data_IF_949404024673
#
_entry.id   IF_949404024673
#
_cell.length_a   1.000
_cell.length_b   1.000
_cell.length_c   1.000
_cell.angle_alpha   90.00
_cell.angle_beta   90.00
_cell.angle_gamma   90.00
#
_symmetry.space_group_name_H-M   'P 1'
#
loop_
_entity.id
_entity.type
_entity.pdbx_description
1 polymer ?
#
# COMPACT_ATOMS: atom_id res chain seq x y z
N UNK A 1 -16.47 14.34 2.48
CA UNK A 1 -15.79 14.22 1.18
C UNK A 1 -15.90 15.05 0.18
N UNK A 2 -14.99 14.95 -0.87
CA UNK A 2 -15.25 15.71 -1.84
C UNK A 2 -16.07 14.73 -2.59
N UNK A 3 -16.68 15.72 -3.30
CA UNK A 3 -17.21 14.74 -5.35
C UNK A 3 -15.70 14.62 -5.50
N UNK A 4 -16.25 12.93 -6.67
CA UNK A 4 -15.52 12.29 -7.16
C UNK A 4 -14.47 13.46 -8.21
N UNK A 5 -12.83 13.30 -8.24
CA UNK A 5 -12.11 13.88 -9.08
C UNK A 5 -12.17 13.09 -10.09
N UNK A 6 -12.25 13.59 -11.80
CA UNK A 6 -12.13 12.87 -12.65
C UNK A 6 -10.66 13.47 -13.16
N UNK A 7 -10.03 12.90 -13.76
CA UNK A 7 -8.84 12.96 -14.58
C UNK A 7 -8.70 11.92 -15.59
N UNK A 8 -7.78 12.46 -16.48
CA UNK A 8 -7.58 11.41 -17.82
C UNK A 8 -5.84 11.12 -17.44
N UNK A 9 -5.85 9.68 -17.62
CA UNK A 9 -4.37 9.21 -17.67
C UNK A 9 -4.85 7.61 -18.22
N UNK A 10 -3.08 7.12 -18.73
CA UNK A 10 -3.28 6.05 -19.57
C UNK A 10 -4.36 5.72 -21.06
N UNK A 11 -4.92 7.24 -21.31
CA UNK A 11 -5.84 7.23 -22.29
C UNK A 11 -7.48 6.50 -21.84
N UNK A 12 -7.50 6.51 -20.32
CA UNK A 12 -8.81 6.47 -19.72
C UNK A 12 -9.53 7.58 -18.85
N UNK A 13 -10.46 7.73 -18.89
CA UNK A 13 -11.37 8.75 -17.44
C UNK A 13 -11.20 7.92 -16.21
N UNK A 14 -10.74 8.96 -15.51
CA UNK A 14 -10.19 7.55 -14.14
C UNK A 14 -10.70 8.74 -12.77
N UNK A 15 -10.92 7.97 -11.88
CA UNK A 15 -11.61 8.66 -10.71
C UNK A 15 -10.88 8.52 -9.50
N UNK A 16 -11.11 9.63 -8.28
CA UNK A 16 -10.73 8.99 -7.19
C UNK A 16 -11.85 10.44 -6.46
N UNK A 17 -11.91 9.59 -4.91
CA UNK A 17 -12.15 10.46 -3.86
C UNK A 17 -11.25 11.42 -3.09
N UNK A 18 -10.91 12.86 -2.99
CA UNK A 18 -10.59 12.91 -2.30
C UNK A 18 -10.44 13.50 -0.52
N UNK A 19 -10.18 12.96 0.51
CA UNK A 19 -10.12 13.71 1.94
C UNK A 19 -9.33 14.67 2.50
N UNK A 20 -9.47 16.17 2.25
CA UNK A 20 -8.63 17.04 2.97
C UNK A 20 -8.47 16.58 4.83
N UNK A 21 -7.36 16.79 5.35
CA UNK A 21 -7.70 16.74 6.61
C UNK A 21 -8.54 17.64 7.18
N UNK A 22 -9.18 18.24 8.69
CA UNK A 22 -10.21 18.45 9.03
C UNK A 22 -8.92 19.66 10.00
N UNK A 23 -7.87 19.26 9.97
CA UNK A 23 -7.26 20.52 10.98
C UNK A 23 -5.96 20.50 10.01
N UNK A 24 -5.57 22.02 9.12
CA UNK A 24 -4.62 21.85 8.33
C UNK A 24 -3.01 22.12 9.08
N UNK A 25 -2.46 21.52 9.57
CA UNK A 25 -1.00 21.33 10.05
C UNK A 25 -0.17 21.18 8.59
N UNK A 26 -0.28 23.27 8.39
CA UNK A 26 0.80 23.10 7.00
C UNK A 26 2.51 22.81 7.84
N UNK A 27 3.18 21.65 7.18
CA UNK A 27 4.20 21.70 7.48
C UNK A 27 4.86 22.29 6.06
N UNK A 28 6.26 22.59 6.83
CA UNK A 28 7.15 23.39 5.74
C UNK A 28 6.75 22.77 4.22
N UNK A 29 6.00 23.05 3.20
CA UNK A 29 6.15 22.24 1.79
C UNK A 29 5.13 21.60 1.60
N UNK A 30 3.91 21.23 2.08
CA UNK A 30 2.57 20.79 1.47
C UNK A 30 2.47 19.95 2.78
N UNK A 31 1.09 19.24 2.43
CA UNK A 31 0.27 18.24 3.43
C UNK A 31 0.73 16.80 2.63
N UNK A 32 1.00 15.97 3.95
CA UNK A 32 1.36 14.88 3.20
C UNK A 32 -0.36 14.31 2.71
N UNK A 33 0.10 13.33 1.43
CA UNK A 33 -1.03 12.28 0.60
C UNK A 33 -0.55 10.77 1.26
N UNK A 34 -1.60 10.17 1.57
CA UNK A 34 -2.23 9.01 1.53
C UNK A 34 -2.89 8.18 0.66
N UNK A 35 -2.43 7.95 -0.46
CA UNK A 35 -3.53 7.05 -1.64
C UNK A 35 -4.04 5.39 -0.60
N UNK A 36 -5.17 5.19 -0.31
CA UNK A 36 -5.92 3.89 -0.30
C UNK A 36 -6.26 3.37 -0.91
N UNK A 37 -5.86 1.93 -1.63
CA UNK A 37 -6.10 0.88 -2.37
C UNK A 37 -6.87 -0.22 -2.34
N UNK A 38 -8.07 -0.43 -3.27
CA UNK A 38 -8.82 -1.53 -2.50
C UNK A 38 -8.64 -2.35 -3.62
N UNK A 39 -9.14 -3.88 -2.51
CA UNK A 39 -8.36 -5.40 -3.33
C UNK A 39 -9.54 -5.84 -4.26
N UNK A 40 -9.39 -6.49 -5.15
CA UNK A 40 -10.00 -6.76 -5.70
C UNK A 40 -11.44 -7.53 -5.54
N UNK A 41 -12.04 -7.35 -6.23
CA UNK A 41 -13.71 -7.44 -6.02
C UNK A 41 -14.50 -6.45 -7.09
N UNK A 42 -15.86 -7.25 -7.85
CA UNK A 42 -16.15 -6.29 -9.06
C UNK A 42 -16.93 -4.76 -9.15
N UNK A 43 -16.99 -4.80 -7.99
CA UNK A 43 -17.90 -2.87 -6.86
C UNK A 43 -16.96 -2.99 -6.05
N UNK A 44 -15.82 -3.28 -6.31
CA UNK A 44 -14.81 -2.59 -5.48
C UNK A 44 -14.31 -0.49 -5.93
N UNK A 45 -14.84 0.15 -5.08
CA UNK A 45 -14.21 1.37 -5.43
C UNK A 45 -13.49 2.00 -4.53
N UNK A 46 -13.22 3.04 -4.64
CA UNK A 46 -12.16 3.61 -3.71
C UNK A 46 -12.58 3.73 -2.34
N UNK A 47 -14.10 4.15 -2.23
CA UNK A 47 -14.93 5.24 -1.34
C UNK A 47 -15.26 3.46 -0.39
N UNK A 48 -15.26 2.46 -0.66
CA UNK A 48 -15.46 1.39 0.36
C UNK A 48 -14.41 1.15 0.81
N UNK A 49 -13.19 1.65 0.99
CA UNK A 49 -11.93 1.95 2.12
C UNK A 49 -12.15 2.98 2.92
N UNK A 50 -12.78 3.70 2.92
CA UNK A 50 -13.05 5.27 3.46
C UNK A 50 -13.99 4.09 4.74
N UNK A 51 -14.83 3.07 4.26
CA UNK A 51 -15.54 2.68 4.95
C UNK A 51 -15.04 1.88 6.17
N UNK A 52 -14.33 1.26 5.36
CA UNK A 52 -13.67 -0.48 5.91
C UNK A 52 -12.27 -0.09 6.97
N UNK A 53 -11.94 0.98 6.62
CA UNK A 53 -10.31 1.44 6.97
C UNK A 53 -10.96 2.30 7.92
N UNK A 54 -9.85 3.21 9.00
CA UNK A 54 -9.67 3.76 9.65
C UNK A 54 -8.92 5.36 8.93
N UNK A 55 -8.67 5.37 7.61
CA UNK A 55 -7.94 6.41 7.25
C UNK A 55 -8.70 7.95 7.55
N UNK A 56 -9.48 7.72 7.62
CA UNK A 56 -10.30 8.99 7.60
C UNK A 56 -10.03 9.61 9.02
N UNK A 57 -10.29 8.79 10.36
CA UNK A 57 -9.86 9.24 11.96
C UNK A 57 -8.49 9.40 11.55
N UNK A 58 -7.39 8.68 11.41
CA UNK A 58 -6.00 8.83 11.29
C UNK A 58 -5.61 10.11 10.61
N UNK A 59 -6.29 10.65 9.37
CA UNK A 59 -6.09 11.90 8.57
C UNK A 59 -6.12 13.07 9.64
N UNK A 60 -7.40 12.66 10.13
CA UNK A 60 -7.08 13.93 11.06
C UNK A 60 -6.22 13.78 12.29
N UNK A 61 -5.97 12.85 12.53
CA UNK A 61 -5.22 12.30 13.85
C UNK A 61 -3.61 13.13 13.36
N UNK A 62 -3.46 12.61 12.40
CA UNK A 62 -2.00 13.01 11.53
C UNK A 62 -1.88 13.93 10.87
N UNK A 63 -2.72 14.27 10.45
CA UNK A 63 -2.74 15.94 9.32
C UNK A 63 -2.78 15.52 8.04
N UNK A 64 -2.91 14.30 7.46
CA UNK A 64 -2.90 13.56 6.25
C UNK A 64 -4.24 14.11 4.93
N UNK A 65 -3.86 14.29 3.97
CA UNK A 65 -5.07 14.23 3.01
C UNK A 65 -5.14 12.79 2.11
N UNK A 66 -6.43 12.17 2.19
CA UNK A 66 -6.31 10.62 1.92
C UNK A 66 -7.09 11.18 0.70
N UNK A 67 -6.79 9.91 -0.28
CA UNK A 67 -6.95 9.81 -1.62
C UNK A 67 -7.91 8.71 -1.91
N UNK A 68 -8.57 8.02 -2.57
CA UNK A 68 -9.53 6.83 -2.42
C UNK A 68 -9.62 6.50 -3.93
N UNK A 69 -8.99 6.28 -4.67
CA UNK A 69 -8.55 5.77 -5.88
C UNK A 69 -9.64 5.11 -6.65
N UNK A 70 -10.47 4.68 -8.06
CA UNK A 70 -11.08 3.56 -8.11
C UNK A 70 -10.73 3.02 -9.34
N UNK A 71 -10.43 1.18 -8.88
CA UNK A 71 -9.53 0.28 -9.96
C UNK A 71 -10.94 0.51 -11.18
N UNK A 72 -9.79 -0.03 -12.56
CA UNK A 72 -10.90 -0.25 -13.60
C UNK A 72 -11.62 -1.86 -13.04
N UNK A 73 -12.65 -2.04 -13.68
CA UNK A 73 -13.26 -2.96 -13.19
C UNK A 73 -13.18 -3.82 -11.65
N UNK A 74 -12.58 -2.72 -10.99
CA UNK A 74 -12.73 -3.59 -9.32
C UNK A 74 -11.55 -3.76 -9.17
N UNK A 75 -10.54 -3.53 -10.35
CA UNK A 75 -9.24 -3.86 -9.82
C UNK A 75 -7.59 -3.37 -10.26
N UNK A 76 -6.55 -3.93 -10.19
CA UNK A 76 -5.27 -2.99 -10.39
C UNK A 76 -4.98 -3.77 -11.25
N UNK A 77 -3.95 -3.39 -12.23
CA UNK A 77 -3.16 -4.04 -13.08
C UNK A 77 -1.74 -3.89 -12.33
N UNK A 78 -1.48 -4.95 -11.09
CA UNK A 78 -0.53 -5.19 -9.76
C UNK A 78 0.64 -5.60 -10.39
N UNK A 79 1.02 -5.75 -11.76
CA UNK A 79 2.63 -6.23 -12.12
C UNK A 79 2.35 -7.92 -12.28
N UNK A 80 1.38 -8.69 -11.89
CA UNK A 80 1.46 -10.25 -11.56
C UNK A 80 0.76 -10.38 -12.85
N UNK A 81 0.01 -9.54 -13.64
CA UNK A 81 -0.30 -9.82 -14.62
C UNK A 81 -1.63 -10.77 -15.06
N UNK A 82 -2.10 -10.66 -14.18
CA UNK A 82 -3.25 -11.89 -13.86
C UNK A 82 -4.67 -11.06 -13.43
N UNK A 83 -4.94 -9.84 -13.71
CA UNK A 83 -5.81 -9.32 -13.51
C UNK A 83 -6.92 -8.87 -14.65
N UNK A 84 -8.15 -8.41 -14.65
CA UNK A 84 -8.91 -8.07 -15.72
C UNK A 84 -8.22 -6.56 -16.34
N UNK A 85 -7.51 -5.79 -15.01
CA UNK A 85 -7.06 -4.56 -15.46
C UNK A 85 -5.91 -4.61 -15.95
N UNK A 86 -5.16 -6.21 -15.89
CA UNK A 86 -3.82 -6.38 -16.76
C UNK A 86 -3.95 -6.25 -18.07
N UNK A 87 -5.00 -7.34 -17.96
CA UNK A 87 -6.03 -8.28 -19.81
C UNK A 87 -6.56 -6.91 -20.40
N UNK A 88 -6.64 -5.89 -19.91
CA UNK A 88 -7.05 -4.81 -20.39
C UNK A 88 -6.56 -3.52 -20.77
N UNK A 89 -4.81 -4.22 -20.41
CA UNK A 89 -3.68 -2.87 -20.74
C UNK A 89 -4.03 -1.54 -19.82
N UNK A 90 -4.27 -1.34 -18.80
CA UNK A 90 -4.66 -0.26 -17.78
C UNK A 90 -3.58 -0.10 -17.28
N UNK A 91 -2.89 1.69 -17.23
CA UNK A 91 -1.84 1.66 -17.02
C UNK A 91 -2.25 2.47 -15.65
N UNK A 92 -2.44 1.96 -14.44
CA UNK A 92 -2.97 2.19 -12.80
C UNK A 92 -1.80 2.92 -12.32
N UNK A 93 -0.64 2.75 -12.73
CA UNK A 93 0.88 3.80 -12.71
C UNK A 93 0.41 5.36 -12.96
N UNK A 94 0.36 4.81 -14.11
CA UNK A 94 0.24 6.75 -15.28
C UNK A 94 -0.66 7.03 -14.05
N UNK A 95 -1.97 6.63 -13.77
CA UNK A 95 -2.90 7.26 -13.55
C UNK A 95 -2.73 7.79 -11.53
N UNK A 96 -2.05 6.62 -11.04
CA UNK A 96 -1.91 7.22 -9.38
C UNK A 96 -0.88 7.97 -9.26
N UNK A 97 0.18 8.08 -10.36
CA UNK A 97 1.31 9.38 -10.85
C UNK A 97 0.55 10.60 -10.88
N UNK A 98 -0.43 10.57 -11.78
CA UNK A 98 -1.27 11.88 -12.42
C UNK A 98 -1.78 12.27 -11.17
N UNK A 99 -3.04 11.49 -9.94
CA UNK A 99 -3.38 11.70 -8.77
C UNK A 99 -2.76 12.36 -7.69
N UNK A 100 -1.65 11.88 -7.88
CA UNK A 100 -0.40 12.75 -6.58
C UNK A 100 -0.34 14.10 -7.15
N UNK A 101 0.03 14.45 -8.79
CA UNK A 101 0.18 15.47 -9.24
C UNK A 101 -0.92 16.62 -9.21
N UNK A 102 -2.46 16.34 -9.31
CA UNK A 102 -3.46 16.78 -8.96
C UNK A 102 -3.94 17.28 -8.13
N UNK A 103 -3.48 16.10 -6.86
CA UNK A 103 -3.38 16.50 -5.93
C UNK A 103 -2.61 17.42 -4.77
N UNK A 104 -1.25 17.63 -5.70
CA UNK A 104 -0.30 18.40 -4.93
C UNK A 104 -0.91 20.35 -5.48
N UNK A 105 -1.20 19.94 -6.94
CA UNK A 105 -2.16 21.18 -7.45
C UNK A 105 -2.93 21.91 -7.10
N UNK A 106 -4.12 21.24 -7.06
CA UNK A 106 -5.46 21.68 -6.63
C UNK A 106 -5.45 21.95 -4.94
N UNK A 107 -4.33 20.93 -4.12
CA UNK A 107 -4.90 21.09 -2.74
C UNK A 107 -3.77 20.92 -1.75
N UNK A 108 -2.52 21.26 -2.34
CA UNK A 108 -1.14 21.66 -1.66
C UNK A 108 -0.17 19.98 -1.24
N UNK A 109 -0.92 19.06 -1.72
CA UNK A 109 -0.45 18.18 -1.12
C UNK A 109 1.31 17.93 -1.79
N UNK A 110 2.43 17.22 -1.00
CA UNK A 110 3.71 16.73 -1.53
C UNK A 110 3.65 15.92 -3.05
N UNK A 111 4.12 16.34 -4.18
CA UNK A 111 4.23 16.08 -5.24
C UNK A 111 5.37 14.67 -5.27
N UNK A 112 5.68 14.68 -4.16
CA UNK A 112 7.50 13.49 -4.50
C UNK A 112 7.20 12.72 -2.99
N UNK A 113 6.70 12.60 -2.20
CA UNK A 113 6.60 11.68 -0.87
C UNK A 113 5.42 11.49 -0.45
N UNK A 114 4.48 10.98 -1.11
CA UNK A 114 2.93 9.85 -1.23
C UNK A 114 3.35 8.99 -0.14
N UNK A 115 2.37 8.53 0.68
CA UNK A 115 1.88 7.27 1.10
C UNK A 115 1.25 6.48 0.38
N UNK A 116 1.81 5.46 -0.36
CA UNK A 116 0.24 4.32 -0.97
C UNK A 116 0.25 3.16 -0.03
N UNK A 117 -0.98 2.98 0.52
CA UNK A 117 -1.30 1.80 1.36
C UNK A 117 -2.42 1.44 0.51
N UNK A 118 -2.82 -0.58 0.44
CA UNK A 118 -3.64 -0.93 -0.30
C UNK A 118 -3.53 -2.47 0.45
N UNK A 119 -4.40 -3.59 0.05
CA UNK A 119 -5.33 -4.58 1.13
C UNK A 119 -4.75 -5.18 -0.46
N UNK A 120 -4.76 -6.52 -0.56
CA UNK A 120 -4.31 -7.78 -1.43
C UNK A 120 -3.67 -7.04 -2.99
N UNK A 121 -5.22 -7.21 -3.90
CA UNK A 121 -4.29 -6.61 -5.32
C UNK A 121 -3.88 -5.01 -4.67
N UNK A 122 -4.83 -4.26 -4.00
CA UNK A 122 -3.95 -2.85 -3.91
C UNK A 122 -2.56 -3.15 -2.56
N UNK A 123 -2.63 -4.02 -2.67
CA UNK A 123 -1.25 -4.42 -1.65
C UNK A 123 0.35 -4.99 -2.98
N UNK A 124 -0.12 -5.93 -4.00
CA UNK A 124 0.57 -5.38 -5.12
C UNK A 124 0.72 -4.95 -5.90
N UNK A 125 -0.32 -3.52 -5.78
CA UNK A 125 0.17 -2.43 -6.90
C UNK A 125 0.82 -1.77 -5.72
N UNK A 126 0.62 -1.44 -4.69
CA UNK A 126 1.82 -0.51 -3.92
C UNK A 126 2.69 -0.91 -3.84
N UNK A 127 3.24 -2.25 -3.89
CA UNK A 127 4.61 -2.67 -3.92
C UNK A 127 5.16 -1.87 -5.71
N UNK A 128 3.65 -2.52 -6.91
CA UNK A 128 4.04 -1.49 -8.10
C UNK A 128 4.50 -0.17 -8.32
N UNK A 129 3.87 0.60 -7.36
CA UNK A 129 3.95 1.80 -7.39
C UNK A 129 5.36 2.55 -6.68
N UNK A 130 5.96 1.46 -5.24
CA UNK A 130 6.71 1.85 -4.43
C UNK A 130 8.25 1.89 -5.72
N UNK A 131 7.82 0.63 -6.71
CA UNK A 131 8.83 0.24 -7.85
C UNK A 131 8.96 1.65 -8.70
N UNK A 132 7.99 1.61 -9.74
CA UNK A 132 7.87 1.88 -10.92
C UNK A 132 7.90 3.51 -10.79
N UNK A 133 7.18 4.07 -9.37
CA UNK A 133 7.12 5.36 -9.06
C UNK A 133 8.04 6.34 -7.69
N UNK A 134 8.99 5.25 -7.67
CA UNK A 134 9.84 5.72 -6.48
C UNK A 134 9.90 7.16 -6.13
N UNK A 135 10.48 7.91 -7.28
CA UNK A 135 9.95 9.64 -7.40
C UNK A 135 8.90 9.92 -6.55
N UNK A 136 7.83 9.51 -6.57
CA UNK A 136 6.71 10.56 -5.74
C UNK A 136 6.37 9.53 -5.13
N UNK A 137 6.88 8.32 -4.20
CA UNK A 137 6.20 7.53 -3.39
C UNK A 137 7.22 7.20 -2.22
N UNK A 138 7.53 7.96 -0.88
CA UNK A 138 8.19 7.78 0.08
C UNK A 138 7.82 6.49 1.31
N UNK A 139 6.59 6.16 1.49
CA UNK A 139 6.40 5.32 1.93
C UNK A 139 5.33 4.58 1.03
N UNK A 140 5.06 2.88 1.30
CA UNK A 140 4.22 2.02 1.08
C UNK A 140 3.97 1.63 2.37
N UNK A 141 1.95 0.63 2.72
CA UNK A 141 1.85 0.13 3.03
C UNK A 141 1.09 -1.10 2.74
N UNK A 142 1.44 -2.66 2.67
CA UNK A 142 1.39 -3.54 2.04
C UNK A 142 0.20 -4.47 2.89
N UNK A 143 -0.97 -4.59 2.78
CA UNK A 143 -1.82 -5.56 3.50
C UNK A 143 -2.09 -7.05 2.89
N UNK A 144 -2.03 -8.04 3.46
CA UNK A 144 -2.70 -9.16 3.09
C UNK A 144 -1.63 -9.37 1.63
N UNK A 145 -1.17 -8.96 1.15
CA UNK A 145 -0.04 -9.55 0.03
C UNK A 145 1.02 -9.04 -0.59
N UNK A 146 2.04 -9.64 -0.60
CA UNK A 146 3.50 -9.78 -0.61
C UNK A 146 3.78 -9.49 -2.49
N UNK A 147 5.72 -9.23 -2.55
CA UNK A 147 5.66 -8.57 -3.68
C UNK A 147 5.81 -9.08 -4.79
N UNK A 148 4.82 -8.74 -5.81
CA UNK A 148 4.59 -9.90 -6.98
C UNK A 148 5.98 -10.42 -7.96
N UNK A 149 6.11 -11.84 -7.69
CA UNK A 149 7.88 -12.08 -8.21
C UNK A 149 7.76 -12.03 -9.46
N UNK A 150 6.80 -11.65 -10.55
CA UNK A 150 7.50 -10.81 -11.97
C UNK A 150 8.38 -9.56 -10.98
N UNK A 151 8.02 -8.67 -10.18
CA UNK A 151 8.86 -7.42 -9.67
C UNK A 151 10.41 -7.58 -9.15
N UNK A 152 10.47 -9.22 -8.51
CA UNK A 152 11.38 -9.63 -8.02
C UNK A 152 13.00 -8.93 -8.61
N UNK A 153 13.37 -8.77 -9.69
CA UNK A 153 14.22 -8.24 -10.47
C UNK A 153 14.52 -6.46 -10.53
N UNK A 154 13.01 -5.83 -9.87
CA UNK A 154 13.01 -4.65 -10.73
C UNK A 154 13.70 -3.76 -9.44
N UNK A 155 14.58 -2.30 -9.98
CA UNK A 155 14.97 -1.33 -9.22
C UNK A 155 14.42 -0.49 -9.09
N UNK A 156 14.24 0.23 -7.97
CA UNK A 156 13.08 1.24 -8.37
C UNK A 156 14.95 2.50 -8.15
N UNK A 157 14.30 3.79 -8.84
CA UNK A 157 15.67 5.16 -8.50
C UNK A 157 15.91 5.70 -7.25
N UNK A 158 14.78 5.47 -6.04
CA UNK A 158 14.85 5.94 -5.25
C UNK A 158 14.11 5.00 -4.16
N UNK A 159 15.18 4.68 -2.88
CA UNK A 159 14.92 4.41 -1.57
C UNK A 159 13.16 4.48 -0.83
N UNK A 160 12.41 3.68 -0.72
CA UNK A 160 10.84 3.67 -0.64
C UNK A 160 10.90 2.88 0.80
N UNK A 161 10.33 3.59 2.41
CA UNK A 161 10.00 3.17 3.19
C UNK A 161 8.75 1.66 3.22
N UNK A 162 8.93 0.73 3.14
CA UNK A 162 8.25 -0.50 3.76
C UNK A 162 7.38 -0.85 4.80
N UNK A 163 6.31 -0.72 4.94
CA UNK A 163 5.29 -1.59 6.31
C UNK A 163 4.58 -2.64 5.43
N UNK A 164 5.09 -3.61 6.03
CA UNK A 164 4.15 -5.13 5.45
C UNK A 164 3.54 -5.84 6.32
N UNK A 165 2.00 -6.09 6.44
CA UNK A 165 1.97 -6.61 7.21
C UNK A 165 0.45 -7.79 6.71
N UNK A 166 0.97 -8.93 7.25
CA UNK A 166 0.30 -10.23 6.82
C UNK A 166 -0.22 -11.68 7.93
N UNK A 167 -1.19 -12.09 7.78
CA UNK A 167 -1.79 -13.02 8.75
C UNK A 167 -1.43 -14.23 8.52
N UNK A 168 -1.39 -15.34 9.17
CA UNK A 168 -0.34 -16.63 9.23
C UNK A 168 -1.62 -17.21 8.75
N UNK A 169 -2.79 -17.06 9.20
CA UNK A 169 -4.12 -18.03 8.62
C UNK A 169 -4.64 -17.26 7.05
N UNK A 170 -4.20 -16.66 6.97
CA UNK A 170 -4.20 -16.54 4.98
C UNK A 170 -4.47 -17.19 4.15
N UNK A 171 -5.79 -17.72 3.34
CA UNK A 171 -5.83 -18.88 2.22
C UNK A 171 -6.07 -18.22 0.99
N UNK A 172 -6.12 -16.71 1.14
CA UNK A 172 -6.65 -16.42 -0.07
C UNK A 172 -4.89 -16.12 -0.76
N UNK A 173 -4.34 -14.94 -0.06
CA UNK A 173 -2.53 -15.01 -0.22
C UNK A 173 -1.62 -15.30 0.73
N UNK A 174 -1.10 -16.63 0.80
CA UNK A 174 -0.93 -17.47 1.47
C UNK A 174 0.98 -16.14 2.17
N UNK A 175 1.22 -16.09 3.70
CA UNK A 175 2.08 -15.19 3.92
C UNK A 175 3.45 -16.20 3.59
N UNK A 176 3.30 -17.26 3.28
CA UNK A 176 4.77 -18.26 2.81
C UNK A 176 5.12 -17.58 0.77
N UNK A 177 4.09 -16.99 0.56
CA UNK A 177 4.08 -16.91 -0.98
C UNK A 177 3.74 -17.92 -1.79
N UNK A 178 3.61 -17.70 -2.91
CA UNK A 178 3.56 -18.52 -3.84
C UNK A 178 2.35 -17.98 -4.96
N UNK A 179 1.42 -19.27 -5.11
CA UNK A 179 0.39 -18.69 -5.71
C UNK A 179 -1.01 -18.57 -5.04
N UNK A 180 -1.89 -17.81 -5.03
CA UNK A 180 -2.81 -17.51 -4.58
C UNK A 180 -3.86 -18.68 -4.63
N UNK A 181 -4.13 -18.59 -3.57
CA UNK A 181 -5.44 -19.84 -3.66
C UNK A 181 -6.79 -19.68 -4.63
N UNK A 182 -7.35 -18.51 -5.02
CA UNK A 182 -8.36 -18.09 -5.86
C UNK A 182 -7.55 -18.49 -7.45
N UNK A 183 -8.27 -19.42 -7.38
CA UNK A 183 -8.26 -20.15 -9.05
C UNK A 183 -8.97 -18.62 -10.21
N UNK A 184 -8.44 -18.62 -11.23
CA UNK A 184 -9.16 -17.79 -12.08
C UNK A 184 -10.24 -18.68 -12.80
N UNK A 185 -11.04 -18.23 -13.83
CA UNK A 185 -12.31 -18.58 -14.14
C UNK A 185 -12.06 -20.00 -14.65
N UNK A 186 -11.15 -20.42 -15.95
CA UNK A 186 -10.77 -21.23 -16.16
C UNK A 186 -10.09 -22.61 -15.04
N UNK A 187 -9.94 -22.27 -13.54
CA UNK A 187 -9.40 -22.74 -12.81
C UNK A 187 -7.58 -23.03 -13.07
N UNK A 188 -6.91 -21.63 -13.71
CA UNK A 188 -5.70 -21.30 -13.73
C UNK A 188 -5.49 -20.78 -12.87
N UNK A 189 -3.69 -20.66 -12.41
CA UNK A 189 -2.95 -20.58 -11.01
C UNK A 189 -3.04 -18.93 -11.37
N UNK A 190 -3.59 -18.27 -10.18
CA UNK A 190 -3.37 -16.66 -10.36
C UNK A 190 -1.52 -16.11 -9.63
N UNK A 191 -1.38 -14.89 -10.40
CA UNK A 191 -0.07 -14.54 -9.93
C UNK A 191 0.90 -14.94 -9.00
N UNK A 192 2.10 -15.45 -8.87
CA UNK A 192 3.19 -15.55 -7.76
C UNK A 192 3.62 -14.29 -6.72
N UNK A 193 3.51 -14.54 -6.04
CA UNK A 193 3.90 -13.40 -4.90
C UNK A 193 5.42 -14.15 -4.29
N UNK A 194 6.20 -13.43 -3.97
CA UNK A 194 7.16 -13.89 -2.39
C UNK A 194 6.51 -13.60 -1.63
N UNK A 195 7.34 -14.80 -0.51
CA UNK A 195 6.72 -14.39 0.90
C UNK A 195 6.77 -13.52 1.85
N UNK A 196 6.47 -12.93 2.75
CA UNK A 196 7.00 -12.15 3.61
C UNK A 196 7.73 -11.58 4.04
N UNK A 197 8.79 -12.65 4.39
CA UNK A 197 10.42 -12.77 4.49
C UNK A 197 10.79 -12.37 3.42
N UNK A 198 10.76 -13.03 2.32
CA UNK A 198 11.09 -12.81 1.09
C UNK A 198 11.14 -11.54 0.65
N UNK A 199 9.81 -10.67 0.95
CA UNK A 199 9.63 -9.75 0.35
C UNK A 199 10.16 -8.39 1.34
N UNK A 200 10.22 -8.63 2.92
CA UNK A 200 10.80 -7.82 3.64
C UNK A 200 13.00 -7.84 3.12
N UNK A 201 13.34 -8.93 2.44
CA UNK A 201 14.59 -9.00 2.57
C UNK A 201 14.62 -8.09 1.05
N UNK A 202 13.76 -8.68 0.08
CA UNK A 202 13.95 -7.61 -1.28
C UNK A 202 13.88 -6.06 -0.95
N UNK A 203 13.11 -5.59 -0.06
CA UNK A 203 13.25 -4.04 0.39
C UNK A 203 14.05 -3.44 1.12
N UNK A 204 14.54 -4.56 2.35
CA UNK A 204 15.99 -4.37 2.87
C UNK A 204 17.30 -3.85 1.79
N UNK A 205 17.64 -4.66 1.17
CA UNK A 205 18.38 -4.73 0.09
C UNK A 205 17.97 -3.61 -1.01
N UNK A 206 16.53 -3.48 -1.14
CA UNK A 206 16.39 -1.86 -1.96
C UNK A 206 16.90 -0.43 -1.23
N UNK A 207 16.53 -0.39 -0.05
CA UNK A 207 16.90 0.61 1.20
C UNK A 207 18.38 0.36 1.57
N UNK A 208 19.16 -0.46 1.10
CA UNK A 208 20.60 -0.76 1.95
C UNK A 208 20.36 -0.68 3.05
N UNK A 209 19.44 -1.28 3.93
CA UNK A 209 19.68 -1.71 5.28
C UNK A 209 20.84 -1.98 5.65
N UNK A 210 21.56 -2.09 6.79
CA UNK A 210 22.68 -2.52 7.50
C UNK A 210 22.32 -3.92 7.44
N UNK A 211 22.94 -4.84 7.32
CA UNK A 211 22.52 -6.17 7.77
C UNK A 211 22.46 -7.05 9.14
N UNK A 212 21.22 -7.91 9.75
CA UNK A 212 21.09 -8.03 10.93
C UNK A 212 19.59 -8.39 11.52
N UNK A 213 19.06 -8.95 12.17
CA UNK A 213 18.19 -9.20 12.33
C UNK A 213 16.81 -8.61 12.80
N UNK A 214 17.36 -7.10 12.85
CA UNK A 214 16.29 -5.51 13.04
C UNK A 214 15.58 -5.84 14.42
N UNK A 215 15.02 -4.77 15.23
CA UNK A 215 14.13 -5.02 16.09
C UNK A 215 13.02 -5.97 15.90
N UNK A 216 12.69 -6.43 16.63
CA UNK A 216 11.72 -7.23 16.67
C UNK A 216 11.08 -7.41 18.56
N UNK A 217 9.72 -6.95 17.84
CA UNK A 217 8.70 -6.85 19.06
C UNK A 217 7.20 -7.51 19.00
N UNK A 218 7.13 -8.85 19.93
CA UNK A 218 6.02 -9.76 19.71
C UNK A 218 5.53 -9.33 20.73
N UNK A 219 3.33 -9.65 20.13
CA UNK A 219 2.57 -10.12 21.76
C UNK A 219 2.14 -10.55 21.30
N UNK A 220 1.02 -11.34 22.16
CA UNK A 220 0.02 -12.45 22.06
C UNK A 220 -0.27 -12.95 20.66
N UNK A 221 -0.88 -11.84 20.13
CA UNK A 221 -1.37 -11.59 18.62
C UNK A 221 -0.77 -11.54 17.54
N UNK A 222 0.71 -10.71 17.62
CA UNK A 222 1.73 -10.24 16.28
C UNK A 222 2.61 -10.27 16.78
N UNK A 223 3.48 -10.28 15.68
CA UNK A 223 4.96 -10.04 15.96
C UNK A 223 5.47 -8.87 14.57
N UNK A 224 6.67 -7.65 15.18
CA UNK A 224 6.35 -6.43 14.21
C UNK A 224 8.46 -6.86 14.20
N UNK A 225 8.89 -6.51 13.11
CA UNK A 225 10.36 -7.06 12.69
C UNK A 225 10.71 -5.69 12.32
N UNK A 226 11.58 -4.16 12.68
CA UNK A 226 12.19 -3.41 11.95
C UNK A 226 13.43 -3.35 11.66
N UNK A 227 13.73 -3.02 10.54
CA UNK A 227 15.18 -3.24 10.05
C UNK A 227 15.73 -1.75 10.53
N UNK A 228 17.20 -2.11 10.89
CA UNK A 228 18.15 -1.02 10.78
C UNK A 228 17.70 0.38 9.83
N UNK A 229 18.17 1.77 9.88
CA UNK A 229 17.48 2.50 8.51
C UNK A 229 18.43 2.34 7.91
N UNK A 230 18.15 2.35 6.61
CA UNK A 230 18.53 2.26 5.26
C UNK A 230 18.97 3.50 4.66
N UNK A 231 18.86 3.92 3.56
CA UNK A 231 19.71 5.17 2.70
C UNK A 231 18.14 6.00 2.93
N UNK A 232 19.24 7.65 3.33
CA UNK A 232 18.30 9.00 3.54
C UNK A 232 17.09 8.38 4.83
N UNK A 233 17.44 7.38 5.62
CA UNK A 233 16.78 6.99 6.86
C UNK A 233 15.53 6.01 6.57
N UNK A 234 15.21 6.08 5.28
CA UNK A 234 14.54 4.87 5.36
C UNK A 234 14.03 3.46 5.91
N UNK A 235 12.84 2.88 5.79
CA UNK A 235 12.68 1.71 7.02
C UNK A 235 11.79 0.55 6.46
N UNK A 236 12.21 -0.60 7.08
CA UNK A 236 11.23 -1.31 6.20
C UNK A 236 10.89 -2.65 7.57
N UNK A 237 9.79 -2.49 7.95
CA UNK A 237 9.05 -3.26 9.25
C UNK A 237 7.81 -4.48 8.46
N UNK A 238 7.98 -5.43 9.16
CA UNK A 238 7.29 -6.60 8.37
C UNK A 238 6.36 -6.75 10.11
N UNK A 239 4.80 -7.20 9.60
CA UNK A 239 4.52 -7.51 10.78
C UNK A 239 3.74 -8.80 10.57
N UNK A 240 3.90 -9.80 11.61
CA UNK A 240 2.95 -11.20 11.34
C UNK A 240 2.00 -11.25 12.19
N UNK A 241 0.26 -11.56 11.67
CA UNK A 241 -0.22 -11.27 12.53
C UNK A 241 -0.88 -12.50 12.64
N UNK A 242 -1.05 -13.07 14.00
CA UNK A 242 -1.07 -14.79 14.04
C UNK A 242 -2.39 -15.00 14.03
N UNK A 243 -3.05 -15.81 13.36
CA UNK A 243 -4.12 -16.36 13.06
C UNK A 243 -4.59 -15.78 12.38
N UNK A 244 -4.47 -14.22 12.11
CA UNK A 244 -4.95 -13.60 11.10
C UNK A 244 -5.40 -14.23 9.55
N UNK A 245 -7.07 -14.11 8.83
CA UNK A 245 -7.05 -13.86 7.92
C UNK A 245 -6.84 -13.01 6.87
N UNK A 246 -6.97 -13.35 5.49
CA UNK A 246 -6.93 -12.27 4.28
C UNK A 246 -7.79 -11.03 5.06
N UNK A 247 -6.95 -10.30 6.31
CA UNK A 247 -8.40 -9.30 6.55
C UNK A 247 -7.49 -8.04 6.83
N UNK A 248 -8.17 -6.66 7.08
CA UNK A 248 -7.14 -5.63 6.83
C UNK A 248 -7.30 -5.43 8.60
N UNK A 249 -6.07 -5.50 9.57
CA UNK A 249 -5.99 -5.21 10.54
C UNK A 249 -6.70 -3.86 11.32
N UNK A 250 -7.99 -4.64 12.52
CA UNK A 250 -8.32 -2.82 13.12
C UNK A 250 -9.41 -2.11 11.99
N UNK A 251 -9.96 -2.66 10.74
CA UNK A 251 -10.67 -2.40 9.97
C UNK A 251 -12.25 -3.66 10.14
N UNK A 252 -13.11 -3.41 9.23
CA UNK A 252 -14.27 -3.54 9.22
C UNK A 252 -13.78 -5.02 8.76
N UNK A 253 -15.16 -6.32 8.58
CA UNK A 253 -14.63 -7.38 7.60
C UNK A 253 -15.25 -7.21 6.79
N UNK A 254 -14.37 -7.37 5.33
CA UNK A 254 -14.73 -7.54 4.14
C UNK A 254 -16.13 -8.67 3.73
N UNK A 255 -16.89 -7.83 3.18
CA UNK A 255 -18.12 -8.77 2.27
C UNK A 255 -17.88 -10.11 1.71
N UNK A 256 -18.67 -10.81 2.17
CA UNK A 256 -18.23 -12.88 1.77
C UNK A 256 -17.03 -13.27 2.16
N UNK A 257 -16.05 -12.36 3.19
CA UNK A 257 -14.58 -12.81 3.92
C UNK A 257 -15.26 -13.33 5.07
N UNK A 258 -15.54 -14.46 5.70
CA UNK A 258 -15.90 -15.32 7.00
C UNK A 258 -14.36 -15.50 7.68
N UNK A 259 -13.38 -13.95 7.89
CA UNK A 259 -11.53 -14.43 8.48
C UNK A 259 -11.74 -13.62 9.67
N UNK A 260 -11.27 -14.13 10.61
CA UNK A 260 -11.35 -13.50 11.43
C UNK A 260 -9.70 -12.62 11.75
N UNK A 261 -9.91 -11.56 12.45
CA UNK A 261 -9.24 -10.44 12.51
C UNK A 261 -8.18 -10.20 13.62
N UNK A 262 -8.00 -10.96 14.51
CA UNK A 262 -6.98 -10.91 16.20
C UNK A 262 -6.22 -9.76 15.97
N UNK A 263 -6.28 -8.60 15.51
CA UNK A 263 -4.60 -7.92 15.53
C UNK A 263 -5.56 -6.98 17.05
N UNK A 264 -4.41 -6.66 17.64
CA UNK A 264 -4.69 -5.82 18.75
C UNK A 264 -4.18 -3.63 17.99
N UNK A 265 -4.14 -3.79 16.58
CA UNK A 265 -4.09 -2.89 16.57
C UNK A 265 -4.33 -2.75 14.62
N UNK A 266 -4.87 -1.53 14.83
CA UNK A 266 -5.09 -0.82 13.81
C UNK A 266 -3.89 -0.31 12.41
N UNK A 267 -4.41 -0.98 10.80
CA UNK A 267 -3.51 -0.97 10.16
C UNK A 267 -3.15 0.16 9.91
N UNK A 268 -4.40 1.42 9.69
CA UNK A 268 -4.28 2.54 8.92
C UNK A 268 -3.37 3.43 10.24
N UNK A 269 -3.70 3.35 11.50
CA UNK A 269 -3.00 4.30 12.48
C UNK A 269 -1.37 3.78 12.67
N UNK A 270 -0.98 2.24 12.16
CA UNK A 270 0.31 1.90 12.47
C UNK A 270 1.05 2.45 11.00
N UNK A 271 0.65 2.83 10.03
CA UNK A 271 0.94 3.05 8.87
C UNK A 271 0.77 4.67 8.82
N UNK A 272 0.25 5.80 9.23
CA UNK A 272 0.06 6.48 9.41
C UNK A 272 1.32 7.02 10.25
N UNK A 273 1.21 6.26 11.17
CA UNK A 273 2.29 6.51 12.38
C UNK A 273 3.89 5.95 12.15
N UNK A 274 3.64 5.52 11.40
CA UNK A 274 5.14 4.80 10.64
C UNK A 274 5.88 5.84 9.48
N UNK A 275 4.66 6.58 8.54
CA UNK A 275 4.86 7.13 7.90
C UNK A 275 5.44 8.87 8.46
N UNK A 276 4.81 9.24 9.21
CA UNK A 276 4.59 11.04 9.80
C UNK A 276 6.34 11.12 10.34
N UNK A 277 6.82 10.70 10.04
CA UNK A 277 8.73 10.98 10.26
C UNK A 277 9.09 11.03 9.32
N UNK A 278 8.45 10.11 8.60
CA UNK A 278 9.82 9.89 7.06
C UNK A 278 9.08 10.77 6.27
N UNK A 279 8.42 11.69 6.06
CA UNK A 279 7.70 12.43 5.57
C UNK A 279 8.28 13.64 5.58
N UNK A 280 9.49 14.28 6.63
CA UNK A 280 9.66 15.40 7.08
C UNK A 280 10.68 15.45 5.73
N UNK A 281 11.12 17.11 5.02
CA UNK A 281 11.73 17.21 4.59
C UNK A 281 13.51 16.58 4.45
N UNK A 282 13.92 15.70 3.43
CA UNK A 282 14.52 14.38 4.01
C UNK A 282 16.14 14.81 3.56
N UNK A 283 17.05 14.02 3.50
CA UNK A 283 18.18 13.55 2.85
C UNK A 283 17.73 12.45 1.38
N UNK A 284 18.80 12.98 0.80
CA UNK A 284 18.35 12.43 -0.74
C UNK A 284 18.48 10.96 -0.39
N UNK A 285 16.90 10.54 -1.19
CA UNK A 285 16.70 8.86 -1.01
C UNK A 285 16.98 8.44 -2.66
N UNK A 286 17.84 9.10 -3.05
CA UNK A 286 18.48 8.40 -4.42
C UNK A 286 19.99 7.29 -4.27
N UNK A 287 19.21 6.27 -4.83
CA UNK A 287 20.22 4.47 -4.72
C UNK A 287 21.30 4.71 -5.61
#
# INVERSE_FOLDING_TARGET
MSDPIELTAGGRVRRFALRPPRTRTRTSGGIPLVIVLHGNHPDATGLMMSDWTTFDEQADAFGFAVAYPDGVGGCWADGRGVTAADEAGVDDVAFLRALVGTSAERYGTFADRAVVAGVSNGAFMAHRMAIEASDQVAVFGAVAGGLPARLRDARPAHAVSAMLIHGTADRISPIEGGYSRHRGPNGELRGRTLSLDETAVFWRAVDRCPPGPGDTRTTGFSSRTTAAAGVGGTRVAAWTVFGAGHTWPGGKPFPGVAETDPAEFDAAEEICRFAGPLLAPAQSRRL
#
